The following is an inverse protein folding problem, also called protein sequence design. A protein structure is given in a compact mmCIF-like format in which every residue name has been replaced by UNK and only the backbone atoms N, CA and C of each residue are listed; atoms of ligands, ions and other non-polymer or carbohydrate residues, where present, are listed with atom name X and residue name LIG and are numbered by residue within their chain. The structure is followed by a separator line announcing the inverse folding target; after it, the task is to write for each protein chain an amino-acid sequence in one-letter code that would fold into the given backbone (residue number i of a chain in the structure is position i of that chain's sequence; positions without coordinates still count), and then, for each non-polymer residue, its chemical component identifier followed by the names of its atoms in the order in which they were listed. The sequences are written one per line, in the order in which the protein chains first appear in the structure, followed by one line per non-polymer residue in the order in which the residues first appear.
data_IF_190519334831
#
_entry.id   IF_190519334831
#
_cell.length_a   1.000
_cell.length_b   1.000
_cell.length_c   1.000
_cell.angle_alpha   90.00
_cell.angle_beta   90.00
_cell.angle_gamma   90.00
#
_symmetry.space_group_name_H-M   'P 1'
#
loop_
_entity.id
_entity.type
_entity.pdbx_description
1 polymer ?
#
# COMPACT_ATOMS: atom_id res chain seq x y z
N UNK A 1 36.10 6.18 -4.92
CA UNK A 1 35.77 6.11 -6.21
C UNK A 1 33.98 6.38 -5.67
N UNK A 2 33.86 7.67 -6.63
CA UNK A 2 32.24 7.57 -6.92
C UNK A 2 31.36 6.60 -7.62
N UNK A 3 30.67 5.96 -7.19
CA UNK A 3 29.87 5.20 -8.36
C UNK A 3 28.99 6.20 -9.16
N UNK A 4 29.35 5.90 -10.53
CA UNK A 4 28.46 6.52 -11.46
C UNK A 4 26.72 6.53 -11.28
N UNK A 5 26.27 7.65 -11.45
CA UNK A 5 24.50 7.96 -11.43
C UNK A 5 24.25 6.43 -12.61
N UNK A 6 24.94 6.07 -13.08
CA UNK A 6 24.31 4.51 -13.84
C UNK A 6 24.54 3.48 -13.14
N UNK A 7 25.75 3.46 -12.73
CA UNK A 7 25.40 1.82 -11.73
C UNK A 7 24.84 1.78 -10.81
N UNK A 8 24.40 3.43 -9.80
CA UNK A 8 23.23 3.51 -8.65
C UNK A 8 21.85 3.15 -9.73
N UNK A 9 21.33 3.32 -10.88
CA UNK A 9 20.19 3.46 -11.24
C UNK A 9 20.21 1.37 -11.65
N UNK A 10 21.60 1.14 -11.56
CA UNK A 10 21.30 -0.60 -12.12
C UNK A 10 21.14 -1.15 -10.92
N UNK A 11 22.06 -0.85 -10.00
CA UNK A 11 21.77 -1.03 -8.27
C UNK A 11 20.44 -1.32 -7.75
N UNK A 12 19.37 0.16 -8.33
CA UNK A 12 18.50 0.19 -7.68
C UNK A 12 17.36 -0.79 -8.45
N UNK A 13 17.67 -1.00 -9.47
CA UNK A 13 16.79 -1.97 -10.65
C UNK A 13 16.95 -3.25 -10.23
N UNK A 14 18.12 -3.78 -10.30
CA UNK A 14 18.25 -4.92 -9.02
C UNK A 14 17.75 -5.51 -7.98
N UNK A 15 17.97 -4.17 -7.24
CA UNK A 15 16.98 -4.21 -5.42
C UNK A 15 15.09 -4.30 -5.66
N UNK A 16 14.82 -3.65 -6.77
CA UNK A 16 13.46 -3.79 -7.60
C UNK A 16 12.73 -2.44 -7.42
N UNK A 17 13.65 -1.77 -6.85
CA UNK A 17 13.13 -0.36 -6.75
C UNK A 17 13.24 0.60 -8.10
N UNK A 18 11.90 1.08 -8.93
CA UNK A 18 11.65 1.69 -9.67
C UNK A 18 11.51 3.56 -9.50
N UNK A 19 11.58 4.64 -10.24
CA UNK A 19 11.66 5.11 -9.87
C UNK A 19 10.09 5.64 -9.83
N UNK A 20 9.27 6.44 -9.46
CA UNK A 20 7.72 6.54 -9.50
C UNK A 20 7.12 6.82 -10.47
N UNK A 21 8.05 7.55 -11.18
CA UNK A 21 7.32 8.31 -12.59
C UNK A 21 6.88 7.27 -13.33
N UNK A 22 8.60 6.71 -13.58
CA UNK A 22 8.13 5.06 -14.52
C UNK A 22 7.61 3.42 -13.80
N UNK A 23 7.09 3.66 -12.61
CA UNK A 23 7.08 2.44 -12.06
C UNK A 23 5.66 1.61 -12.82
N UNK A 24 6.00 0.21 -12.77
CA UNK A 24 5.03 -0.32 -13.39
C UNK A 24 4.06 -0.96 -12.41
N UNK A 25 4.28 -1.07 -11.26
CA UNK A 25 3.63 -1.25 -9.94
C UNK A 25 2.27 -1.93 -10.25
N UNK A 26 1.42 -0.53 -10.77
CA UNK A 26 -0.36 -0.74 -10.87
C UNK A 26 -0.40 -1.55 -11.96
N UNK A 27 0.27 -1.71 -13.37
CA UNK A 27 0.36 -2.11 -14.25
C UNK A 27 0.19 -3.67 -14.28
N UNK A 28 1.49 -4.17 -13.82
CA UNK A 28 1.73 -5.66 -13.26
C UNK A 28 0.78 -5.71 -12.06
N UNK A 29 -0.28 -5.18 -11.50
CA UNK A 29 -0.83 -5.66 -10.23
C UNK A 29 -2.55 -5.95 -10.14
N UNK A 30 -2.91 -5.03 -11.78
CA UNK A 30 -3.58 -5.73 -12.66
C UNK A 30 -4.02 -6.81 -13.41
N UNK A 31 -3.08 -7.52 -13.57
CA UNK A 31 -3.02 -8.53 -14.15
C UNK A 31 -2.82 -9.88 -13.60
N UNK A 32 -2.47 -9.33 -12.25
CA UNK A 32 -2.22 -10.41 -11.09
C UNK A 32 -3.59 -10.78 -10.35
N UNK A 33 -3.75 -12.00 -10.25
CA UNK A 33 -5.09 -12.96 -9.67
C UNK A 33 -4.45 -13.50 -7.79
N UNK A 34 -4.89 -12.88 -7.13
CA UNK A 34 -4.11 -13.49 -5.53
C UNK A 34 -4.26 -15.34 -5.52
N UNK A 35 -3.17 -16.15 -5.05
CA UNK A 35 -3.56 -17.24 -4.70
C UNK A 35 -2.54 -17.81 -3.79
N UNK A 36 -3.00 -19.58 -2.93
CA UNK A 36 -2.21 -19.84 -1.95
C UNK A 36 -2.13 -19.08 -0.37
N UNK A 37 -1.26 -20.03 -0.09
CA UNK A 37 -1.16 -19.16 1.78
C UNK A 37 -0.79 -17.91 1.52
N UNK A 38 -0.37 -17.71 3.21
CA UNK A 38 0.33 -16.64 3.45
C UNK A 38 1.62 -17.17 3.97
N UNK A 39 2.47 -16.50 3.48
CA UNK A 39 4.10 -16.19 4.06
C UNK A 39 4.43 -15.04 5.01
N UNK A 40 3.90 -14.78 5.56
CA UNK A 40 3.92 -13.09 6.25
C UNK A 40 5.45 -13.11 6.81
N UNK A 41 6.17 -13.52 7.87
CA UNK A 41 7.19 -13.71 8.25
C UNK A 41 8.38 -13.70 7.06
N UNK A 42 8.43 -14.56 6.15
CA UNK A 42 9.33 -14.57 5.33
C UNK A 42 9.50 -12.82 4.47
N UNK A 43 8.00 -12.63 3.86
CA UNK A 43 8.10 -11.35 3.50
C UNK A 43 8.56 -9.87 4.00
N UNK A 44 8.23 -9.95 5.29
CA UNK A 44 8.48 -8.76 6.66
C UNK A 44 10.22 -9.15 6.38
N UNK A 45 10.74 -10.47 6.62
CA UNK A 45 12.21 -10.73 6.63
C UNK A 45 12.92 -10.14 5.40
N UNK A 46 12.23 -10.45 4.46
CA UNK A 46 12.78 -10.28 3.09
C UNK A 46 12.82 -9.11 2.36
N UNK A 47 11.63 -8.10 2.97
CA UNK A 47 11.53 -6.45 3.35
C UNK A 47 12.77 -5.36 3.80
N UNK A 48 13.19 -6.05 5.08
CA UNK A 48 13.34 -5.43 5.75
C UNK A 48 15.28 -5.72 5.13
N UNK A 49 15.73 -7.12 4.77
CA UNK A 49 16.42 -7.15 4.05
C UNK A 49 16.86 -6.43 2.38
N UNK A 50 16.02 -6.12 1.77
CA UNK A 50 15.92 -5.01 0.58
C UNK A 50 16.07 -3.84 1.38
N UNK A 51 16.03 -3.29 2.61
CA UNK A 51 15.90 -2.04 2.82
C UNK A 51 17.67 -1.64 3.47
N UNK A 52 17.67 -3.17 4.23
CA UNK A 52 19.35 -2.77 4.57
C UNK A 52 20.33 -2.37 3.09
N UNK A 53 19.85 -3.45 2.36
CA UNK A 53 20.93 -3.43 1.06
C UNK A 53 20.47 -2.23 0.27
N UNK A 54 19.20 -1.37 0.21
CA UNK A 54 19.15 -0.11 -0.48
C UNK A 54 19.82 0.81 0.55
N UNK A 55 19.94 0.59 1.69
CA UNK A 55 20.51 1.88 2.54
C UNK A 55 22.42 2.00 2.58
N UNK A 56 22.80 0.42 2.09
CA UNK A 56 24.31 0.27 2.40
C UNK A 56 24.49 1.20 0.78
N UNK A 57 23.96 0.48 -0.46
CA UNK A 57 24.22 1.15 -1.81
C UNK A 57 24.04 2.53 -1.36
N UNK A 58 23.33 3.11 -0.87
CA UNK A 58 23.04 4.61 -1.00
C UNK A 58 23.93 4.96 -0.13
N UNK A 59 24.91 4.43 1.14
CA UNK A 59 25.73 4.70 1.47
C UNK A 59 26.81 4.62 0.95
N UNK A 60 27.26 3.59 0.28
CA UNK A 60 28.71 3.79 -0.75
C UNK A 60 29.00 4.92 -1.44
N UNK A 61 27.67 5.74 -1.74
CA UNK A 61 27.38 6.84 -3.13
C UNK A 61 27.34 7.96 -1.95
N UNK A 62 27.16 8.12 -0.86
CA UNK A 62 27.32 9.08 0.06
C UNK A 62 25.91 9.92 -0.09
N UNK A 63 24.85 8.97 -0.96
CA UNK A 63 23.38 9.73 -0.31
C UNK A 63 22.89 9.17 0.45
N UNK A 64 22.92 8.51 1.47
CA UNK A 64 21.79 7.50 1.95
C UNK A 64 21.25 8.66 3.12
N UNK A 65 21.87 9.74 3.79
CA UNK A 65 20.89 10.75 5.09
C UNK A 65 20.08 11.41 4.13
N UNK A 66 19.99 11.60 2.79
CA UNK A 66 18.83 12.05 2.17
C UNK A 66 17.17 11.35 1.99
N UNK A 67 17.59 9.92 2.41
CA UNK A 67 16.75 9.09 2.05
C UNK A 67 15.67 8.86 3.20
N UNK A 68 14.63 8.34 3.21
CA UNK A 68 13.45 8.09 4.34
C UNK A 68 13.32 6.35 3.76
N UNK A 69 12.90 5.59 4.53
CA UNK A 69 12.45 4.79 3.97
C UNK A 69 11.03 4.09 4.46
N UNK A 70 9.97 3.65 3.96
CA UNK A 70 8.75 3.66 4.38
C UNK A 70 8.30 1.96 3.84
N UNK A 71 8.64 1.34 4.63
CA UNK A 71 7.63 -0.45 4.84
C UNK A 71 6.33 -0.41 4.82
N UNK A 72 5.47 -1.05 3.74
CA UNK A 72 3.89 -0.93 4.43
C UNK A 72 3.85 -2.45 4.07
N UNK A 73 3.58 -3.10 5.22
CA UNK A 73 2.93 -4.52 5.22
C UNK A 73 1.36 -4.85 4.79
N UNK A 74 1.11 -5.94 4.44
CA UNK A 74 -0.54 -5.60 4.16
C UNK A 74 -1.27 -7.19 4.05
N UNK A 75 -2.02 -6.84 5.39
CA UNK A 75 -2.19 -9.30 4.84
C UNK A 75 -3.53 -9.24 5.97
N UNK A 76 -4.55 -10.16 5.22
CA UNK A 76 -5.30 -10.66 5.60
C UNK A 76 -5.94 -11.58 6.14
N UNK A 77 -4.81 -12.80 6.78
CA UNK A 77 -4.61 -13.88 6.54
C UNK A 77 -3.65 -14.03 7.93
N UNK A 78 -3.94 -15.86 8.30
CA UNK A 78 -2.49 -16.06 9.40
C UNK A 78 -1.62 -16.45 8.44
N UNK A 79 -0.21 -16.66 9.08
CA UNK A 79 0.88 -17.02 8.60
C UNK A 79 1.29 -18.28 8.41
N UNK A 80 0.66 -18.51 7.56
CA UNK A 80 0.41 -20.12 7.12
C UNK A 80 1.74 -21.12 6.32
N UNK A 81 2.52 -20.23 5.96
CA UNK A 81 3.53 -20.65 4.83
C UNK A 81 4.85 -20.21 5.18
N UNK A 82 4.97 -19.56 6.12
CA UNK A 82 6.57 -18.74 6.29
C UNK A 82 7.46 -19.94 6.68
N UNK A 83 8.55 -20.04 6.50
CA UNK A 83 10.12 -20.26 7.43
C UNK A 83 10.66 -20.10 8.15
N UNK A 84 10.76 -18.51 7.95
CA UNK A 84 11.22 -17.41 8.93
C UNK A 84 10.97 -17.79 10.14
N UNK A 85 11.73 -18.11 11.15
CA UNK A 85 11.20 -18.14 12.93
C UNK A 85 11.11 -16.35 13.31
N UNK A 86 10.40 -16.03 14.13
CA UNK A 86 10.35 -14.89 15.13
C UNK A 86 12.19 -14.12 15.41
N UNK A 87 12.96 -15.65 16.20
CA UNK A 87 14.22 -14.85 16.14
C UNK A 87 15.13 -14.41 15.24
N UNK A 88 15.07 -14.93 14.21
CA UNK A 88 15.60 -14.41 12.57
C UNK A 88 15.24 -13.43 12.21
N UNK A 89 13.92 -12.71 12.22
CA UNK A 89 12.90 -11.44 12.03
C UNK A 89 13.33 -10.52 13.49
N UNK A 90 13.54 -10.75 14.46
CA UNK A 90 14.06 -10.05 15.70
C UNK A 90 15.45 -9.88 15.30
N UNK A 91 16.39 -10.47 14.82
CA UNK A 91 17.59 -10.21 14.80
C UNK A 91 17.86 -9.47 13.38
N UNK A 92 16.93 -9.03 12.29
CA UNK A 92 16.99 -8.25 11.24
C UNK A 92 16.41 -6.84 11.25
N UNK A 93 15.77 -6.96 12.28
CA UNK A 93 14.90 -5.45 13.06
C UNK A 93 16.01 -4.95 14.20
N UNK A 94 16.58 -5.66 14.62
CA UNK A 94 18.23 -5.25 15.55
C UNK A 94 18.98 -4.62 14.51
N UNK A 95 19.14 -5.15 13.49
CA UNK A 95 20.08 -4.72 12.57
C UNK A 95 19.82 -3.34 11.69
N UNK A 96 18.20 -3.44 11.17
CA UNK A 96 17.99 -2.15 10.85
C UNK A 96 17.74 -1.03 12.07
N UNK A 97 17.79 -1.06 13.08
CA UNK A 97 17.81 0.19 14.05
C UNK A 97 18.74 0.45 14.54
N UNK A 98 20.09 -0.62 14.16
CA UNK A 98 21.52 -0.20 14.16
C UNK A 98 22.34 0.41 13.13
N UNK A 99 21.68 0.51 11.90
CA UNK A 99 21.91 0.90 11.02
C UNK A 99 20.89 2.46 10.03
N UNK A 100 19.93 2.29 10.70
CA UNK A 100 19.10 3.61 9.81
C UNK A 100 18.53 4.12 11.34
N UNK A 101 18.51 5.44 11.17
CA UNK A 101 17.84 6.40 12.22
C UNK A 101 16.24 5.81 11.91
N UNK A 102 15.60 5.39 12.87
CA UNK A 102 14.31 5.25 13.37
C UNK A 102 13.52 6.42 12.42
N UNK A 103 13.89 7.35 12.65
CA UNK A 103 13.56 8.50 12.15
C UNK A 103 13.35 8.78 10.61
N UNK A 104 14.16 7.80 9.80
CA UNK A 104 14.45 7.60 8.40
C UNK A 104 13.95 6.63 8.33
N UNK A 105 13.38 5.43 8.56
CA UNK A 105 12.72 4.45 8.65
C UNK A 105 11.78 3.49 9.52
N UNK A 106 10.78 3.74 8.57
CA UNK A 106 9.67 3.28 9.35
C UNK A 106 8.65 2.00 8.41
N UNK A 107 8.57 1.14 9.63
CA UNK A 107 7.16 -0.02 8.62
C UNK A 107 6.13 0.13 9.69
N UNK A 108 4.90 -0.13 8.77
CA UNK A 108 3.49 0.46 8.76
C UNK A 108 2.74 -0.94 8.53
N UNK A 109 2.51 -1.96 9.56
CA UNK A 109 1.74 -2.91 8.94
C UNK A 109 0.03 -2.74 9.43
N UNK A 110 -0.70 -3.49 8.36
CA UNK A 110 -2.06 -3.31 7.83
C UNK A 110 -2.76 -4.69 7.80
N UNK A 111 -3.39 -5.09 9.03
CA UNK A 111 -4.45 -6.10 9.26
C UNK A 111 -5.14 -5.95 8.51
N UNK A 112 -6.26 -6.68 7.80
CA UNK A 112 -7.56 -6.42 6.84
C UNK A 112 -8.68 -7.59 7.80
N UNK A 113 -9.50 -7.38 8.33
CA UNK A 113 -10.18 -8.35 8.81
C UNK A 113 -9.61 -9.39 9.49
N UNK A 114 -8.35 -9.30 10.55
CA UNK A 114 -7.62 -10.31 11.08
C UNK A 114 -8.37 -11.08 11.84
N UNK A 115 -8.17 -12.67 12.12
CA UNK A 115 -8.42 -13.04 13.12
C UNK A 115 -7.70 -12.99 14.22
N UNK A 116 -8.15 -13.21 15.35
CA UNK A 116 -7.52 -13.14 16.80
C UNK A 116 -6.00 -13.53 16.94
N UNK A 117 -5.93 -14.43 16.51
CA UNK A 117 -4.28 -15.06 16.17
C UNK A 117 -3.17 -14.48 15.53
N UNK A 118 -3.95 -14.22 14.09
CA UNK A 118 -3.00 -13.47 13.16
C UNK A 118 -2.56 -11.54 13.65
N UNK A 119 -3.97 -11.21 14.47
CA UNK A 119 -3.69 -9.86 14.87
C UNK A 119 -2.60 -9.84 15.99
N UNK A 120 -2.70 -10.89 17.20
CA UNK A 120 -1.72 -10.99 17.64
C UNK A 120 -0.16 -11.38 17.21
N UNK A 121 0.06 -12.38 16.20
CA UNK A 121 1.35 -12.25 15.28
C UNK A 121 2.23 -10.73 14.57
N UNK A 122 1.07 -10.11 13.51
CA UNK A 122 1.18 -9.21 13.28
C UNK A 122 1.72 -7.98 14.56
N UNK A 123 1.21 -7.71 15.79
CA UNK A 123 1.28 -6.92 17.11
C UNK A 123 2.73 -7.58 17.52
N UNK A 124 2.98 -8.78 17.38
CA UNK A 124 4.49 -9.21 17.95
C UNK A 124 5.44 -8.71 16.99
N UNK A 125 5.61 -8.93 16.02
CA UNK A 125 6.17 -8.90 14.35
C UNK A 125 6.40 -7.28 14.68
N UNK A 126 5.48 -6.63 14.54
CA UNK A 126 5.77 -4.88 15.03
C UNK A 126 6.81 -4.76 16.28
N UNK A 127 6.55 -5.08 17.38
CA UNK A 127 7.17 -5.08 18.57
C UNK A 127 8.98 -5.25 18.40
N UNK A 128 8.91 -6.08 17.35
CA UNK A 128 10.49 -6.40 17.05
C UNK A 128 11.16 -5.09 16.15
N UNK A 129 10.26 -4.50 15.70
CA UNK A 129 11.16 -2.98 15.10
C UNK A 129 10.83 -1.92 16.57
N UNK A 130 10.26 -2.08 17.43
CA UNK A 130 10.36 -1.04 18.41
C UNK A 130 9.14 0.53 18.07
N UNK A 131 9.99 1.13 17.96
CA UNK A 131 9.74 2.98 17.52
C UNK A 131 9.07 2.83 16.33
N UNK A 132 9.94 2.28 15.61
CA UNK A 132 9.79 2.27 13.42
C UNK A 132 8.74 1.54 13.29
N UNK A 133 8.06 0.82 14.08
CA UNK A 133 6.88 0.32 13.37
C UNK A 133 5.85 0.21 13.94
N UNK A 134 4.32 0.71 13.29
CA UNK A 134 3.50 0.90 13.29
C UNK A 134 2.10 0.07 12.93
N UNK A 135 1.85 -0.52 13.41
CA UNK A 135 0.10 -1.26 13.39
C UNK A 135 -1.10 -1.10 13.33
N UNK A 136 -1.48 -1.36 12.10
CA UNK A 136 -3.02 -0.71 12.02
C UNK A 136 -4.11 -1.97 11.43
N UNK A 137 -5.28 -1.51 12.27
CA UNK A 137 -6.09 -2.68 12.27
C UNK A 137 -7.51 -2.36 11.14
N UNK A 138 -7.66 -2.47 9.70
CA UNK A 138 -8.56 -2.30 8.70
C UNK A 138 -9.77 -2.88 8.92
N UNK A 139 -11.09 -2.37 8.95
CA UNK A 139 -12.24 -3.19 8.27
C UNK A 139 -12.46 -2.48 7.20
N UNK A 140 -12.91 -3.74 6.10
CA UNK A 140 -13.16 -3.75 4.77
C UNK A 140 -13.09 -2.13 4.05
N UNK A 141 -13.89 -1.43 4.87
CA UNK A 141 -14.06 0.10 4.51
C UNK A 141 -13.26 0.87 4.20
N UNK A 142 -11.67 0.58 4.83
CA UNK A 142 -11.03 2.50 5.13
C UNK A 142 -9.38 2.07 5.11
N UNK A 143 -9.15 1.25 3.95
CA UNK A 143 -7.70 1.08 3.32
C UNK A 143 -7.02 2.31 3.00
N UNK A 144 -7.78 3.52 2.24
CA UNK A 144 -7.56 5.11 2.14
C UNK A 144 -7.08 5.66 3.52
N UNK A 145 -7.97 5.45 4.54
CA UNK A 145 -7.77 6.26 5.38
C UNK A 145 -6.06 5.90 6.22
N UNK A 146 -6.25 4.61 6.03
CA UNK A 146 -4.80 4.17 6.83
C UNK A 146 -3.82 4.39 6.18
N UNK A 147 -3.90 4.20 4.46
CA UNK A 147 -2.82 4.94 3.77
C UNK A 147 -2.78 6.69 3.99
N UNK A 148 -3.94 7.48 3.95
CA UNK A 148 -3.43 8.86 4.40
C UNK A 148 -2.98 8.78 5.75
N UNK A 149 -3.06 7.95 6.95
CA UNK A 149 -2.30 8.18 7.77
C UNK A 149 -0.80 8.13 7.77
N UNK A 150 -0.44 6.53 6.81
CA UNK A 150 0.56 6.31 6.85
C UNK A 150 1.36 7.52 6.11
N UNK A 151 0.76 8.14 5.09
CA UNK A 151 1.06 9.47 4.72
C UNK A 151 1.75 10.31 5.45
N UNK A 152 0.88 10.83 6.38
CA UNK A 152 0.79 11.87 7.29
C UNK A 152 2.33 11.48 8.01
N UNK A 153 2.26 10.66 8.94
CA UNK A 153 2.80 9.71 10.29
C UNK A 153 4.73 10.03 9.73
N UNK A 154 4.69 9.88 8.27
CA UNK A 154 6.00 9.78 7.68
C UNK A 154 6.43 10.79 7.29
N UNK A 155 5.18 11.77 7.15
CA UNK A 155 6.06 13.11 6.16
C UNK A 155 5.63 13.45 4.57
N UNK A 156 5.26 12.42 4.07
CA UNK A 156 4.40 12.21 2.20
C UNK A 156 3.40 13.25 2.71
N UNK A 157 3.92 14.40 2.38
CA UNK A 157 2.67 15.24 2.33
C UNK A 157 2.99 15.96 0.93
N UNK A 158 1.62 15.83 0.06
CA UNK A 158 1.77 16.97 -1.57
C UNK A 158 1.55 18.03 -0.72
N UNK A 159 2.91 18.95 -1.36
CA UNK A 159 2.77 20.55 -0.81
C UNK A 159 1.74 20.78 -2.02
N UNK A 160 0.00 20.86 -1.46
CA UNK A 160 -0.52 21.64 -2.57
C UNK A 160 -0.34 23.11 -2.36
N UNK A 161 0.30 23.79 -2.98
CA UNK A 161 0.53 25.11 -2.85
C UNK A 161 -0.67 25.87 -2.80
N UNK A 162 -1.53 26.06 -1.93
CA UNK A 162 -2.42 26.87 -2.02
C UNK A 162 -1.88 28.55 -1.76
N UNK A 163 -1.76 29.10 -2.78
CA UNK A 163 -1.41 30.60 -2.87
C UNK A 163 -3.14 31.12 -2.59
N UNK A 164 -3.66 31.31 -1.73
CA UNK A 164 -4.58 32.29 -1.37
C UNK A 164 -4.63 33.75 -1.25
N UNK A 165 -4.37 34.18 -2.52
CA UNK A 165 -4.93 35.68 -2.94
C UNK A 165 -6.04 36.17 -2.27
N UNK A 166 -6.30 36.17 -0.59
CA UNK A 166 -7.33 36.57 -0.20
C UNK A 166 -7.57 38.57 -1.15
N UNK A 167 -8.20 38.71 -1.72
CA UNK A 167 -8.88 40.20 -2.27
C UNK A 167 -10.47 40.08 -1.94
N UNK A 168 -10.70 40.95 -0.64
CA UNK A 168 -11.57 41.69 -0.02
C UNK A 168 -11.69 42.97 0.10
N UNK A 169 -11.54 43.34 -0.38
CA UNK A 169 -11.50 45.28 -0.11
C UNK A 169 -10.22 45.98 0.67
N UNK A 170 -9.00 45.42 1.04
CA UNK A 170 -8.29 46.46 0.87
C UNK A 170 -6.63 46.28 0.66
N UNK A 171 -6.14 46.80 -0.43
CA UNK A 171 -4.73 46.64 -1.15
C UNK A 171 -3.96 47.69 -0.95
N UNK A 172 -3.27 47.65 0.55
CA UNK A 172 -1.83 48.86 -0.09
C UNK A 172 -0.99 48.33 0.00
N UNK A 173 -0.59 48.21 -1.26
CA UNK A 173 1.01 47.28 -1.36
C UNK A 173 2.01 48.22 -1.14
N UNK A 174 2.24 47.60 0.18
CA UNK A 174 3.91 47.86 0.70
C UNK A 174 4.69 46.95 0.52
N UNK A 175 5.15 46.87 -0.76
CA UNK A 175 6.60 46.61 -1.21
C UNK A 175 7.36 46.18 0.36
N UNK A 176 7.53 45.79 1.60
CA UNK A 176 8.61 45.41 2.62
C UNK A 176 9.20 44.16 1.73
N UNK A 177 10.21 44.70 1.26
CA UNK A 177 11.35 43.51 0.95
C UNK A 177 11.97 42.95 2.42
N UNK A 178 11.12 42.22 2.96
CA UNK A 178 11.96 41.54 3.97
C UNK A 178 12.48 40.36 2.93
N UNK A 179 14.03 40.38 3.09
CA UNK A 179 14.64 39.48 2.82
C UNK A 179 13.90 37.90 2.93
N UNK A 180 13.46 37.48 1.96
CA UNK A 180 12.75 36.04 2.35
C UNK A 180 14.27 35.15 2.80
N UNK A 181 14.01 34.52 3.67
CA UNK A 181 14.75 33.61 4.37
C UNK A 181 14.99 32.58 3.26
N UNK A 182 16.45 32.08 2.67
CA UNK A 182 16.12 30.98 1.89
C UNK A 182 16.02 29.84 3.03
N UNK A 183 14.77 29.73 3.23
CA UNK A 183 14.97 28.51 3.64
C UNK A 183 15.27 27.02 2.34
N UNK A 184 16.45 26.44 2.81
CA UNK A 184 16.83 25.33 2.13
C UNK A 184 15.92 24.50 2.55
N UNK A 185 14.88 24.20 2.29
CA UNK A 185 14.32 22.77 1.77
C UNK A 185 15.09 21.60 1.73
N UNK A 186 15.23 20.80 2.52
CA UNK A 186 16.25 19.98 2.65
C UNK A 186 14.87 19.35 1.48
N UNK A 187 14.97 18.81 0.67
CA UNK A 187 14.27 17.71 0.12
C UNK A 187 14.27 16.16 0.39
N UNK A 188 13.81 15.87 1.48
CA UNK A 188 13.76 14.61 1.37
C UNK A 188 13.33 13.49 0.32
N UNK A 189 13.92 12.48 0.08
CA UNK A 189 13.42 11.20 -0.49
C UNK A 189 12.75 10.24 -0.26
N UNK A 190 12.05 9.51 -0.41
CA UNK A 190 11.27 8.31 -0.05
C UNK A 190 11.68 7.27 -0.74
N UNK A 191 11.68 6.04 -0.10
CA UNK A 191 12.10 4.85 -0.50
C UNK A 191 10.92 3.96 -0.25
N UNK A 192 9.71 3.54 -0.61
CA UNK A 192 8.65 3.09 -0.48
C UNK A 192 8.52 1.31 -1.07
N UNK A 193 8.88 0.45 -0.14
CA UNK A 193 8.47 -0.71 -0.41
C UNK A 193 7.14 -0.99 -0.04
N UNK A 194 6.49 -2.01 -0.77
CA UNK A 194 5.29 -2.57 -0.48
C UNK A 194 5.03 -3.96 -0.12
N UNK A 195 4.90 -4.61 0.70
CA UNK A 195 4.60 -6.18 0.57
C UNK A 195 2.79 -6.43 1.20
N UNK A 196 2.66 -6.92 -0.32
CA UNK A 196 1.01 -7.14 -0.02
C UNK A 196 0.66 -8.58 -0.56
N UNK A 197 -0.10 -9.01 0.69
CA UNK A 197 -0.11 -10.10 1.12
C UNK A 197 -1.01 -10.51 -0.51
N UNK A 198 -0.77 -11.65 -1.69
CA UNK A 198 -1.56 -12.06 -2.42
C UNK A 198 -1.85 -13.74 -2.29
N UNK A 199 -2.44 -14.00 -1.05
CA UNK A 199 -3.42 -15.06 -0.82
C UNK A 199 -4.42 -15.18 -1.38
N UNK A 200 -5.17 -16.25 -1.30
CA UNK A 200 -6.17 -16.95 -1.84
C UNK A 200 -7.34 -16.08 -0.89
N UNK A 201 -7.20 -15.07 0.27
CA UNK A 201 -8.32 -14.69 0.74
C UNK A 201 -8.74 -13.39 0.17
N UNK A 202 -7.17 -12.54 -0.25
CA UNK A 202 -7.69 -11.19 -0.55
C UNK A 202 -8.34 -11.49 -2.34
N UNK A 203 -8.87 -12.32 -2.67
CA UNK A 203 -9.33 -12.09 -4.18
C UNK A 203 -10.27 -11.64 -3.36
N UNK A 204 -11.12 -10.67 -4.95
CA UNK A 204 -12.16 -10.16 -5.09
C UNK A 204 -12.22 -8.82 -4.38
N UNK A 205 -13.51 -7.75 -3.35
CA UNK A 205 -13.42 -6.34 -3.34
C UNK A 205 -11.89 -6.37 -2.47
N UNK A 206 -11.53 -7.21 -1.48
CA UNK A 206 -10.46 -7.01 -1.09
C UNK A 206 -9.35 -6.36 -1.81
N UNK A 207 -9.02 -7.81 -2.73
CA UNK A 207 -7.59 -6.88 -3.99
C UNK A 207 -7.95 -5.69 -4.28
N UNK A 208 -9.27 -5.58 -4.90
CA UNK A 208 -9.66 -4.43 -5.34
C UNK A 208 -9.19 -3.33 -4.98
N UNK A 209 -9.31 -3.06 -3.87
CA UNK A 209 -9.55 -2.19 -2.67
C UNK A 209 -8.33 -1.75 -2.26
N UNK A 210 -7.51 -2.79 -2.39
CA UNK A 210 -6.00 -2.92 -1.80
C UNK A 210 -5.38 -2.04 -2.92
N UNK A 211 -5.33 -2.52 -4.32
CA UNK A 211 -4.81 -2.07 -5.41
C UNK A 211 -5.19 -0.43 -5.60
N UNK A 212 -6.52 -0.03 -5.57
CA UNK A 212 -6.72 1.15 -5.21
C UNK A 212 -6.27 2.54 -4.32
N UNK A 213 -6.12 1.63 -2.66
CA UNK A 213 -5.49 2.14 -2.24
C UNK A 213 -3.99 2.34 -2.80
N UNK A 214 -3.09 1.80 -3.17
CA UNK A 214 -1.79 1.81 -3.15
C UNK A 214 -1.88 2.39 -4.72
N UNK A 215 -2.22 2.41 -5.51
CA UNK A 215 -2.65 3.64 -6.86
C UNK A 215 -3.03 5.08 -6.26
N UNK A 216 -3.85 5.50 -5.50
CA UNK A 216 -3.63 6.21 -4.35
C UNK A 216 -2.44 6.86 -3.95
N UNK A 217 -1.67 6.34 -3.31
CA UNK A 217 -0.54 6.53 -2.32
C UNK A 217 0.64 6.83 -2.91
N UNK A 218 0.38 5.86 -4.20
CA UNK A 218 1.84 5.95 -4.93
C UNK A 218 1.37 7.64 -5.90
N UNK A 219 0.78 7.63 -6.32
CA UNK A 219 0.48 9.09 -6.38
C UNK A 219 0.66 10.40 -5.46
N UNK A 220 0.70 9.97 -4.54
CA UNK A 220 1.58 10.55 -3.63
C UNK A 220 2.71 11.18 -3.47
N UNK A 221 3.66 10.25 -3.82
CA UNK A 221 4.92 10.11 -3.80
C UNK A 221 5.33 11.36 -5.03
N UNK A 222 6.56 12.07 -4.97
CA UNK A 222 7.48 12.98 -5.62
C UNK A 222 7.91 11.96 -6.85
N UNK A 223 8.57 12.95 -8.04
CA UNK A 223 9.62 12.95 -8.81
C UNK A 223 11.02 12.82 -8.06
N UNK A 224 11.31 11.34 -8.79
CA UNK A 224 13.19 11.05 -7.84
C UNK A 224 12.87 10.33 -6.29
N UNK A 225 11.55 10.04 -6.04
CA UNK A 225 10.93 9.18 -5.14
C UNK A 225 11.02 7.52 -5.57
N UNK A 226 11.56 6.51 -4.82
CA UNK A 226 11.74 5.15 -5.45
C UNK A 226 10.22 4.42 -4.74
N UNK A 227 9.78 3.27 -5.67
CA UNK A 227 9.25 2.22 -4.98
C UNK A 227 9.44 0.94 -5.33
N UNK A 228 8.80 -0.13 -4.92
CA UNK A 228 9.22 -1.38 -4.94
C UNK A 228 8.35 -2.25 -4.10
N UNK A 229 7.52 -3.71 -4.81
CA UNK A 229 6.80 -4.08 -4.22
C UNK A 229 7.19 -5.38 -4.41
N UNK A 230 6.65 -6.02 -3.12
CA UNK A 230 6.54 -7.47 -3.07
C UNK A 230 5.29 -8.51 -2.85
N UNK A 231 5.00 -9.30 -3.93
CA UNK A 231 3.81 -10.15 -3.05
C UNK A 231 4.29 -10.98 -2.28
N UNK A 232 3.44 -11.61 -1.77
CA UNK A 232 3.76 -12.90 -0.51
C UNK A 232 2.48 -13.47 -0.67
N UNK A 233 2.62 -14.53 -1.23
CA UNK A 233 1.98 -15.73 -0.33
C UNK A 233 2.36 -17.06 -0.04
N UNK A 234 2.56 -18.36 -0.60
CA UNK A 234 3.02 -19.33 -0.47
C UNK A 234 4.21 -19.09 -0.16
N UNK A 235 4.83 -18.10 -1.00
CA UNK A 235 6.85 -17.55 -1.28
C UNK A 235 6.81 -16.00 -1.33
N UNK A 236 7.37 -15.26 -1.04
CA UNK A 236 7.56 -13.79 -1.23
C UNK A 236 8.70 -13.46 -2.80
N UNK A 237 7.80 -12.59 -3.76
CA UNK A 237 8.35 -12.40 -4.69
C UNK A 237 8.24 -10.96 -5.25
N UNK A 238 9.05 -10.58 -5.76
CA UNK A 238 9.58 -9.03 -6.18
C UNK A 238 8.69 -8.82 -7.23
N UNK A 239 7.52 -8.14 -7.69
CA UNK A 239 6.55 -7.15 -8.75
C UNK A 239 7.76 -7.33 -10.25
N UNK A 240 8.44 -6.48 -10.03
CA UNK A 240 9.50 -6.16 -11.10
C UNK A 240 9.92 -7.66 -11.91
N UNK A 241 9.80 -8.45 -11.11
CA UNK A 241 11.15 -9.71 -11.75
C UNK A 241 9.91 -10.69 -12.10
N UNK A 242 8.71 -10.86 -11.73
CA UNK A 242 7.31 -11.56 -11.83
C UNK A 242 7.41 -11.64 -13.95
N UNK A 243 7.89 -12.37 -14.72
CA UNK A 243 7.54 -12.41 -16.62
C UNK A 243 6.16 -13.03 -16.11
N UNK A 244 5.06 -11.43 -16.52
CA UNK A 244 3.23 -11.53 -16.70
C UNK A 244 4.07 -11.46 -18.03
N UNK A 245 3.49 -12.72 -18.85
CA UNK A 245 2.92 -12.95 -20.55
C UNK A 245 2.05 -12.04 -21.02
N UNK A 246 1.79 -11.07 -21.09
CA UNK A 246 0.91 -10.27 -21.73
C UNK A 246 -0.17 -11.20 -22.26
N UNK A 247 -1.70 -11.37 -22.09
CA UNK A 247 -2.39 -11.48 -22.68
C UNK A 247 -2.21 -11.49 -24.46
N UNK A 248 -1.88 -12.66 -25.21
CA UNK A 248 -1.83 -12.75 -26.74
C UNK A 248 -3.27 -12.24 -27.53
N UNK A 249 -2.99 -10.87 -27.33
CA UNK A 249 -4.33 -10.00 -28.16
C UNK A 249 -5.17 -11.24 -28.61
N UNK A 250 -6.47 -11.11 -28.16
CA UNK A 250 -7.09 -12.17 -29.28
C UNK A 250 -7.25 -11.75 -30.85
N UNK A 251 -7.06 -12.55 -31.30
CA UNK A 251 -7.00 -12.06 -32.98
C UNK A 251 -8.51 -11.80 -33.42
N UNK A 252 -9.15 -10.78 -33.34
CA UNK A 252 -10.36 -10.68 -33.81
C UNK A 252 -10.44 -10.86 -35.35
N UNK A 253 -10.89 -12.23 -35.47
CA UNK A 253 -11.36 -12.48 -36.84
C UNK A 253 -12.74 -11.55 -37.23
N UNK A 254 -12.02 -10.82 -38.07
CA UNK A 254 -13.26 -10.20 -39.13
C UNK A 254 -14.02 -10.81 -39.57
N UNK A 255 -15.66 -11.02 -39.00
CA UNK A 255 -16.21 -12.32 -39.86
C UNK A 255 -16.38 -10.52 -41.20
N UNK A 256 -16.52 -12.00 -42.20
CA UNK A 256 -16.73 -11.00 -43.19
C UNK A 256 -18.27 -10.74 -43.15
N UNK A 257 -18.68 -9.49 -43.14
CA UNK A 257 -20.18 -9.26 -43.26
C UNK A 257 -21.19 -9.95 -44.84
N UNK A 258 -21.62 -10.75 -44.28
CA UNK A 258 -22.87 -11.21 -45.58
C UNK A 258 -23.80 -10.73 -44.58
N UNK A 259 -24.33 -9.12 -45.51
CA UNK A 259 -25.45 -8.96 -45.39
C UNK A 259 -26.52 -9.48 -46.44
N UNK A 260 -27.25 -10.62 -45.63
CA UNK A 260 -28.41 -11.16 -46.42
C UNK A 260 -29.53 -11.59 -45.58
N UNK A 261 -29.85 -10.34 -45.52
CA UNK A 261 -31.23 -10.13 -44.71
C UNK A 261 -32.37 -11.04 -45.14
N UNK A 262 -33.15 -11.62 -44.66
CA UNK A 262 -34.54 -12.61 -44.69
C UNK A 262 -34.83 -12.07 -44.02
N UNK A 263 -36.35 -11.80 -43.46
CA UNK A 263 -37.42 -11.05 -42.86
C UNK A 263 -37.92 -12.19 -42.97
N UNK A 264 -37.74 -12.44 -41.51
CA UNK A 264 -39.44 -13.27 -41.15
C UNK A 264 -40.10 -12.44 -40.00
N UNK A 265 -41.77 -12.36 -40.32
CA UNK A 265 -42.30 -11.59 -39.58
C UNK A 265 -42.55 -12.48 -38.61
N UNK A 266 -42.72 -12.19 -37.49
CA UNK A 266 -43.38 -13.00 -36.27
C UNK A 266 -44.80 -11.68 -35.50
N UNK A 267 -45.53 -12.20 -34.98
CA UNK A 267 -46.69 -11.54 -34.63
C UNK A 267 -46.32 -11.93 -32.84
N UNK A 268 -46.84 -10.50 -32.33
CA UNK A 268 -46.94 -10.06 -31.74
C UNK A 268 -47.60 -10.83 -30.29
N UNK A 269 -47.53 -11.18 -28.99
CA UNK A 269 -47.79 -11.51 -28.07
C UNK A 269 -48.57 -10.24 -26.89
N UNK A 270 -49.64 -10.80 -26.57
CA UNK A 270 -50.46 -9.77 -25.85
C UNK A 270 -49.62 -9.68 -24.14
N UNK A 271 -50.20 -8.49 -23.82
CA UNK A 271 -49.70 -7.74 -22.53
C UNK A 271 -51.25 -8.37 -21.51
N UNK A 272 -50.64 -8.99 -20.01
CA UNK A 272 -50.94 -9.15 -19.05
C UNK A 272 -50.75 -8.25 -17.83
N UNK A 273 -51.59 -7.51 -17.54
CA UNK A 273 -51.17 -6.84 -16.39
C UNK A 273 -51.96 -7.59 -15.11
N UNK A 274 -51.16 -7.75 -13.85
CA UNK A 274 -52.07 -7.98 -12.55
C UNK A 274 -51.13 -7.58 -11.70
N UNK A 275 -51.35 -6.56 -10.75
CA UNK A 275 -51.25 -5.93 -9.62
C UNK A 275 -51.77 -7.54 -8.69
N UNK A 276 -51.85 -7.67 -7.13
CA UNK A 276 -51.90 -6.27 -6.22
C UNK A 276 -51.30 -6.30 -5.32
N UNK A 277 -51.26 -5.06 -4.61
CA UNK A 277 -51.84 -4.87 -2.74
C UNK A 277 -50.54 -5.48 -2.13
N UNK A 278 -50.47 -4.60 -0.98
CA UNK A 278 -50.57 -4.62 0.40
C UNK A 278 -49.55 -4.87 1.39
N UNK A 279 -49.10 -3.83 2.16
CA UNK A 279 -49.65 -4.09 3.77
C UNK A 279 -48.01 -4.31 4.72
N UNK A 280 -48.19 -3.65 5.43
CA UNK A 280 -47.49 -3.69 6.81
C UNK A 280 -46.19 -3.98 7.35
N UNK A 281 -46.03 -3.77 8.14
CA UNK A 281 -45.81 -3.28 9.75
C UNK A 281 -44.62 -3.14 10.70
N UNK A 282 -44.36 -2.24 11.10
CA UNK A 282 -43.50 -2.42 12.55
C UNK A 282 -43.41 -3.59 12.79
N UNK A 283 -41.78 -3.56 13.47
CA UNK A 283 -41.80 -3.59 14.83
C UNK A 283 -40.18 -3.02 15.46
N UNK A 284 -40.24 -2.01 16.52
CA UNK A 284 -39.59 -1.71 17.23
C UNK A 284 -38.71 -3.12 18.19
N UNK A 285 -37.36 -3.20 18.03
CA UNK A 285 -37.14 -3.85 19.24
C UNK A 285 -35.44 -3.33 19.65
N UNK A 286 -35.86 -3.00 21.24
CA UNK A 286 -35.01 -2.15 21.85
C UNK A 286 -34.18 -3.47 22.68
N UNK A 287 -33.21 -3.28 22.57
CA UNK A 287 -32.51 -4.51 23.85
C UNK A 287 -31.25 -4.14 24.10
N UNK A 288 -31.37 -3.54 25.37
CA UNK A 288 -30.55 -2.90 26.50
C UNK A 288 -29.15 -4.02 26.54
N UNK A 289 -27.54 -3.23 26.22
CA UNK A 289 -26.36 -3.25 27.03
C UNK A 289 -26.50 -4.11 28.31
N UNK A 290 -25.52 -5.37 28.92
CA UNK A 290 -25.02 -5.14 30.46
C UNK A 290 -23.53 -4.61 30.01
N UNK A 291 -22.99 -3.48 30.59
CA UNK A 291 -21.48 -3.31 30.96
C UNK A 291 -21.20 -4.63 31.94
N UNK A 292 -19.80 -4.90 31.18
CA UNK A 292 -18.95 -5.75 31.95
C UNK A 292 -17.68 -4.98 32.39
N UNK A 293 -17.57 -4.98 33.66
CA UNK A 293 -16.61 -4.43 34.38
C UNK A 293 -14.86 -4.38 33.97
N UNK A 294 -14.33 -3.62 33.44
CA UNK A 294 -12.88 -3.87 33.28
C UNK A 294 -12.32 -4.01 35.19
N UNK A 295 -11.49 -4.64 34.89
CA UNK A 295 -10.82 -5.11 35.80
C UNK A 295 -9.24 -4.84 35.60
N UNK A 296 -8.44 -3.14 36.07
CA UNK A 296 -7.42 -2.71 35.90
C UNK A 296 -6.20 -3.51 36.62
N UNK A 297 -5.28 -4.04 35.84
CA UNK A 297 -4.11 -5.16 36.62
C UNK A 297 -2.83 -4.54 36.14
N UNK A 298 -2.39 -3.46 36.99
CA UNK A 298 -1.71 -3.05 37.06
C UNK A 298 -0.32 -3.96 37.39
N UNK A 299 0.89 -4.13 36.21
CA UNK A 299 2.23 -4.28 36.34
C UNK A 299 3.10 -3.43 36.34
N UNK A 300 3.89 -3.72 37.63
CA UNK A 300 5.22 -2.64 37.85
C UNK A 300 6.10 -3.40 37.78
N UNK A 301 6.84 -2.47 36.61
CA UNK A 301 8.34 -2.73 36.35
C UNK A 301 9.36 -3.88 35.82
#
# INVERSE_FOLDING_TARGET
MALSAATTGLLMAELGYEPVEKNTIMQKLNLLKPSGGTALRDSVGFGVSLILKLNQALSEIGTSEIWNFVHIVITDGDDTSSKTKPEELAALFYLINQTIPTSRCSTSYVGIELSQKAAAELTLISVFGGNSCNAYQANNVNLNQIFDRISIDVGIVRQVGVVGVNSGNQSALMIHQRSAPVVQVKRNRFAVLLNLDFSGSMRGQRWNSLKNSVSMFLRNLQQGDLACCCLFNDKVQMLNRLQISQPKPAITYSQPSSNASMQISQPKPAITYSQPSSNASSNNYSSSVPKKKEKSCCVIF
#
